data_IF_774664474881
#
_entry.id   IF_774664474881
#
_cell.length_a   1.000
_cell.length_b   1.000
_cell.length_c   1.000
_cell.angle_alpha   90.00
_cell.angle_beta   90.00
_cell.angle_gamma   90.00
#
_symmetry.space_group_name_H-M   'P 1'
#
loop_
_entity.id
_entity.type
_entity.pdbx_description
1 polymer ?
#
# COMPACT_ATOMS: atom_id res chain seq x y z
N UNK A 1 6.82 0.08 -13.90
CA UNK A 1 8.45 -0.67 -13.45
C UNK A 1 8.29 0.23 -11.89
N UNK A 2 9.35 1.39 -12.28
CA UNK A 2 9.45 2.23 -11.49
C UNK A 2 9.32 3.26 -10.34
N UNK A 3 7.70 3.46 -10.37
CA UNK A 3 6.50 3.75 -9.66
C UNK A 3 6.27 3.06 -8.69
N UNK A 4 6.39 1.33 -9.70
CA UNK A 4 5.83 1.04 -8.20
C UNK A 4 6.81 0.28 -7.18
N UNK A 5 8.14 0.21 -7.75
CA UNK A 5 9.73 -0.18 -7.22
C UNK A 5 9.47 0.23 -5.45
N UNK A 6 8.97 2.24 -6.37
CA UNK A 6 9.05 3.10 -5.11
C UNK A 6 7.70 2.75 -4.46
N UNK A 7 6.63 2.67 -4.77
CA UNK A 7 5.59 2.94 -3.89
C UNK A 7 5.95 1.22 -3.10
N UNK A 8 6.14 0.10 -3.11
CA UNK A 8 6.53 -0.89 -2.29
C UNK A 8 7.40 -0.82 -1.93
N UNK A 9 8.80 -0.49 -2.12
CA UNK A 9 9.74 -1.01 -0.99
C UNK A 9 10.67 0.35 -0.01
N UNK A 10 10.13 1.97 -0.51
CA UNK A 10 10.26 3.00 -0.19
C UNK A 10 8.75 3.67 0.59
N UNK A 11 7.58 2.70 0.71
CA UNK A 11 6.40 3.71 1.02
C UNK A 11 6.12 2.11 2.25
N UNK A 12 5.19 1.13 1.17
CA UNK A 12 4.88 0.29 1.96
C UNK A 12 5.63 -0.65 3.01
N UNK A 13 6.62 -1.28 2.68
CA UNK A 13 7.54 -1.96 3.23
C UNK A 13 8.27 -1.13 4.54
N UNK A 14 8.55 -0.08 4.29
CA UNK A 14 8.79 0.73 5.78
C UNK A 14 7.43 0.77 6.84
N UNK A 15 6.47 1.18 5.98
CA UNK A 15 5.26 0.86 7.31
C UNK A 15 4.79 0.19 7.84
N UNK A 16 5.28 -1.07 7.37
CA UNK A 16 4.99 -2.38 7.67
C UNK A 16 5.92 -2.49 8.78
N UNK A 17 7.36 -2.28 8.65
CA UNK A 17 8.03 -2.16 9.44
C UNK A 17 8.10 -1.67 10.68
N UNK A 18 7.69 -0.40 10.33
CA UNK A 18 6.87 0.58 11.41
C UNK A 18 5.46 -0.10 12.48
N UNK A 19 4.98 -0.19 11.72
CA UNK A 19 3.86 -0.51 12.64
C UNK A 19 4.00 -2.24 13.12
N UNK A 20 5.28 -2.83 13.00
CA UNK A 20 5.60 -4.05 13.28
C UNK A 20 6.64 -3.74 14.75
N UNK A 21 7.47 -2.62 14.37
CA UNK A 21 8.88 -2.97 15.58
C UNK A 21 7.88 -1.74 16.80
N UNK A 22 7.31 -0.41 16.48
CA UNK A 22 6.55 0.00 17.47
C UNK A 22 5.21 -0.19 18.01
N UNK A 23 4.27 -1.04 17.29
CA UNK A 23 2.89 -1.40 17.91
C UNK A 23 2.26 -2.61 17.45
N UNK A 24 3.83 -3.96 17.34
CA UNK A 24 4.04 -5.00 17.14
C UNK A 24 2.67 -6.09 16.34
N UNK A 25 2.78 -4.97 15.49
CA UNK A 25 1.83 -5.60 14.18
C UNK A 25 2.32 -6.53 13.25
N UNK A 26 1.90 -7.36 12.88
CA UNK A 26 2.73 -8.52 12.20
C UNK A 26 1.38 -8.59 10.22
N UNK A 27 2.50 -8.65 10.27
CA UNK A 27 1.70 -8.51 8.47
C UNK A 27 2.10 -10.35 8.00
N UNK A 28 1.24 -10.58 7.72
CA UNK A 28 1.35 -12.10 6.67
C UNK A 28 1.60 -12.20 5.62
N UNK A 29 3.04 -12.96 5.49
CA UNK A 29 3.30 -12.87 4.27
C UNK A 29 2.43 -13.78 3.06
N UNK A 30 1.90 -12.47 2.54
CA UNK A 30 0.51 -13.56 1.98
C UNK A 30 1.23 -14.26 0.39
N UNK A 31 0.66 -15.24 0.54
CA UNK A 31 0.62 -16.42 -0.87
C UNK A 31 0.05 -15.81 -1.51
N UNK A 32 -0.80 -14.99 -1.73
CA UNK A 32 -1.91 -14.06 -2.62
C UNK A 32 -1.16 -12.82 -3.35
N UNK A 33 -1.33 -12.98 -4.27
CA UNK A 33 -0.42 -11.99 -5.27
C UNK A 33 0.59 -10.90 -5.31
N UNK A 34 1.55 -11.59 -5.55
CA UNK A 34 3.18 -10.38 -5.62
C UNK A 34 3.12 -9.18 -5.69
N UNK A 35 1.64 -8.81 -6.49
CA UNK A 35 1.48 -7.49 -6.57
C UNK A 35 0.39 -6.46 -6.15
N UNK A 36 0.29 -7.03 -5.42
CA UNK A 36 -0.71 -6.61 -4.30
C UNK A 36 0.14 -4.95 -3.82
N UNK A 37 -0.24 -3.67 -3.50
CA UNK A 37 0.43 -3.05 -3.22
C UNK A 37 -0.91 -2.17 -2.03
N UNK A 38 -1.33 -3.10 -0.91
CA UNK A 38 -2.35 -2.41 0.00
C UNK A 38 -1.77 -2.94 1.18
N UNK A 39 -1.73 -2.11 1.67
CA UNK A 39 -1.12 -2.13 3.71
C UNK A 39 -2.18 -3.65 4.74
N UNK A 40 -3.63 -3.31 3.98
CA UNK A 40 -4.13 -4.28 4.81
C UNK A 40 -4.66 -5.43 4.30
N UNK A 41 -4.16 -5.78 3.42
CA UNK A 41 -3.98 -7.13 2.38
C UNK A 41 -3.97 -8.37 3.64
N UNK A 42 -5.13 -9.25 3.66
CA UNK A 42 -5.23 -10.32 3.94
C UNK A 42 -5.29 -10.34 5.79
N UNK A 43 -5.42 -8.81 6.48
CA UNK A 43 -4.83 -8.09 7.97
C UNK A 43 -7.33 -8.77 8.23
N UNK A 44 -7.27 -9.17 9.62
CA UNK A 44 -8.17 -9.53 10.18
C UNK A 44 -8.81 -7.93 10.43
N UNK A 45 -10.59 -7.77 10.40
CA UNK A 45 -10.81 -6.41 10.51
C UNK A 45 -10.04 -5.84 11.19
N UNK A 46 -10.37 -6.40 12.95
CA UNK A 46 -10.24 -5.94 14.21
C UNK A 46 -8.61 -5.08 14.22
N UNK A 47 -7.42 -5.78 13.36
CA UNK A 47 -6.37 -5.62 13.19
C UNK A 47 -6.36 -4.47 12.67
N UNK A 48 -7.08 -4.29 10.97
CA UNK A 48 -7.17 -2.86 10.91
C UNK A 48 -7.91 -1.82 11.30
N UNK A 49 -8.67 -1.79 12.13
CA UNK A 49 -9.46 -1.09 12.87
C UNK A 49 -8.24 -0.93 14.30
N UNK A 50 -7.57 -1.42 14.47
CA UNK A 50 -6.67 -0.60 15.45
C UNK A 50 -5.20 -0.12 14.49
N UNK A 51 -5.07 -0.66 13.64
CA UNK A 51 -4.02 -0.12 12.73
C UNK A 51 -4.71 1.93 12.17
N UNK A 52 -5.90 1.90 11.84
CA UNK A 52 -6.92 3.35 11.59
C UNK A 52 -6.54 3.94 13.03
N UNK A 53 -6.57 3.29 14.55
CA UNK A 53 -6.66 4.19 15.41
C UNK A 53 -5.69 4.69 15.62
N UNK A 54 -4.04 4.04 15.52
CA UNK A 54 -2.85 4.21 15.44
C UNK A 54 -2.43 5.43 14.06
N UNK A 55 -3.22 5.45 13.15
CA UNK A 55 -2.76 6.59 12.40
C UNK A 55 -3.33 8.01 12.56
N UNK A 56 -4.63 7.96 13.34
CA UNK A 56 -5.39 8.93 14.25
C UNK A 56 -4.35 9.72 15.11
N UNK A 57 -4.01 8.71 16.12
CA UNK A 57 -2.41 9.03 17.09
C UNK A 57 -1.46 9.69 16.96
N UNK A 58 -0.80 8.75 15.95
CA UNK A 58 0.56 9.53 15.41
C UNK A 58 0.16 10.16 13.94
N UNK A 59 0.51 11.44 14.17
CA UNK A 59 0.56 12.11 12.84
C UNK A 59 2.06 11.73 12.29
N UNK A 60 2.66 11.51 12.43
CA UNK A 60 4.22 11.00 11.33
C UNK A 60 3.63 9.69 10.38
N UNK A 61 3.14 8.74 11.51
CA UNK A 61 2.65 7.88 10.44
C UNK A 61 1.68 7.79 9.82
N UNK A 62 0.79 8.57 10.52
CA UNK A 62 -0.29 8.95 9.22
C UNK A 62 -0.13 9.82 7.95
N UNK A 63 1.11 10.64 8.46
CA UNK A 63 1.55 11.14 6.84
C UNK A 63 2.29 10.56 6.20
N UNK A 64 2.76 9.11 6.33
CA UNK A 64 3.51 8.45 5.43
C UNK A 64 2.41 7.53 5.22
N UNK A 65 1.17 6.99 5.37
CA UNK A 65 0.71 6.65 5.19
C UNK A 65 -0.40 6.86 4.18
N UNK A 66 -0.53 8.31 4.05
CA UNK A 66 -0.74 9.38 3.10
C UNK A 66 -0.13 9.45 2.07
N UNK A 67 1.18 9.45 2.36
CA UNK A 67 2.43 9.50 1.27
C UNK A 67 1.80 8.23 0.34
N UNK A 68 2.30 6.77 1.16
CA UNK A 68 1.85 5.62 0.46
C UNK A 68 0.58 5.71 -0.38
N UNK A 69 -0.60 5.81 -0.10
CA UNK A 69 -1.70 5.67 -0.46
C UNK A 69 -1.66 6.82 -2.42
N UNK A 70 -1.17 8.16 -1.98
CA UNK A 70 -0.48 8.84 -3.36
C UNK A 70 -0.02 8.05 -4.63
N UNK A 71 1.26 7.76 -3.58
CA UNK A 71 1.97 6.77 -4.43
C UNK A 71 1.55 5.77 -4.92
N UNK A 72 0.35 4.80 -4.27
CA UNK A 72 -0.21 3.58 -4.76
C UNK A 72 -1.40 3.67 -5.99
N UNK A 73 -2.03 5.24 -5.60
CA UNK A 73 -2.42 5.83 -7.07
C UNK A 73 -1.92 5.90 -7.87
N UNK A 74 -0.81 6.78 -8.03
CA UNK A 74 -0.12 7.02 -9.08
C UNK A 74 0.49 5.35 -9.04
N UNK A 75 0.47 4.73 -8.55
CA UNK A 75 1.06 3.24 -9.78
C UNK A 75 0.48 2.77 -10.57
N UNK A 76 -1.28 2.66 -9.87
CA UNK A 76 -2.21 1.94 -10.77
C UNK A 76 -2.42 3.25 -11.69
N UNK A 77 -2.59 4.19 -11.36
CA UNK A 77 -2.92 5.58 -12.75
C UNK A 77 -2.12 5.56 -13.64
N UNK A 78 -0.52 5.05 -13.41
CA UNK A 78 0.38 5.28 -14.87
C UNK A 78 0.41 3.70 -14.73
N UNK A 79 -0.09 2.77 -14.33
CA UNK A 79 -0.35 1.12 -15.15
C UNK A 79 -1.47 1.07 -15.80
N UNK A 80 -2.62 2.04 -15.42
CA UNK A 80 -3.57 1.85 -16.71
C UNK A 80 -3.53 2.52 -17.96
N UNK A 81 -3.49 3.56 -17.86
CA UNK A 81 -3.67 4.46 -19.37
C UNK A 81 -2.73 3.44 -19.91
N UNK A 82 -1.62 2.88 -19.72
CA UNK A 82 -0.57 2.44 -20.82
C UNK A 82 -1.17 0.79 -21.69
N UNK A 83 -2.18 0.63 -20.71
CA UNK A 83 -3.45 -0.19 -21.82
C UNK A 83 -4.07 -0.12 -22.38
N UNK A 84 -4.97 1.35 -22.02
CA UNK A 84 -5.60 2.12 -22.78
C UNK A 84 -5.34 2.45 -24.28
N UNK A 85 -3.92 3.05 -24.58
CA UNK A 85 -3.09 3.48 -25.08
C UNK A 85 -2.76 2.34 -26.37
N UNK A 86 -2.32 1.24 -25.89
CA UNK A 86 -1.84 0.13 -26.95
C UNK A 86 -3.02 -0.34 -27.14
N UNK A 87 -3.87 -1.04 -26.58
CA UNK A 87 -5.17 -1.44 -27.31
C UNK A 87 -6.42 -0.47 -27.02
N UNK A 88 -6.34 0.26 -28.48
CA UNK A 88 -8.04 0.73 -28.28
C UNK A 88 -9.07 -0.53 -28.55
N UNK A 89 -9.72 -1.08 -27.86
CA UNK A 89 -10.43 -1.91 -28.16
C UNK A 89 -11.49 -0.68 -29.09
N UNK A 90 -11.66 -1.46 -30.05
CA UNK A 90 -12.95 -1.04 -31.57
C UNK A 90 -14.28 -1.86 -30.85
N UNK A 91 -14.95 -0.81 -30.79
CA UNK A 91 -16.25 -1.53 -30.15
C UNK A 91 -16.51 -0.86 -31.69
#
# INVERSE_FOLDING_TARGET
MLVYLITKYVYLEPLKQILRERYDIYFPQGFFNRQDLSLFASLHPEVISHIESIFEEDAELQKLYVKFQNWRILTYTLGVPFLLVIFPFKL
#
